data_IF_134878272800
#
_entry.id   IF_134878272800
#
_cell.length_a   1.000
_cell.length_b   1.000
_cell.length_c   1.000
_cell.angle_alpha   90.00
_cell.angle_beta   90.00
_cell.angle_gamma   90.00
#
_symmetry.space_group_name_H-M   'P 1'
#
loop_
_entity.id
_entity.type
_entity.pdbx_description
1 polymer ?
#
# COMPACT_ATOMS: atom_id res chain seq x y z
N UNK A 1 1.11 46.89 4.33
CA UNK A 1 0.18 45.84 4.80
C UNK A 1 -0.89 45.60 4.09
N UNK A 2 -1.73 44.73 4.51
CA UNK A 2 -3.07 44.37 4.22
C UNK A 2 -2.44 42.33 3.15
N UNK A 3 -2.46 41.83 4.30
CA UNK A 3 -2.97 40.21 4.02
C UNK A 3 -4.21 40.01 3.90
N UNK A 4 -4.86 39.10 2.46
CA UNK A 4 -6.00 38.56 2.14
C UNK A 4 -5.65 37.67 1.18
N UNK A 5 -6.01 35.95 1.82
CA UNK A 5 -6.95 35.47 1.63
C UNK A 5 -7.41 34.98 0.23
N UNK A 6 -7.21 33.50 -0.30
CA UNK A 6 -7.82 32.82 -1.45
C UNK A 6 -7.06 31.82 -2.02
N UNK A 7 -7.16 30.57 -1.03
CA UNK A 7 -7.66 29.31 -1.71
C UNK A 7 -8.58 28.84 -2.48
N UNK A 8 -8.29 28.96 -3.77
CA UNK A 8 -9.12 28.41 -4.67
C UNK A 8 -8.84 28.39 -6.22
N UNK A 9 -8.87 27.31 -6.66
CA UNK A 9 -9.35 26.65 -7.84
C UNK A 9 -8.76 27.20 -9.18
N UNK A 10 -7.76 26.57 -9.81
CA UNK A 10 -7.28 26.55 -11.33
C UNK A 10 -6.84 25.24 -11.44
N UNK A 11 -6.62 23.96 -10.95
CA UNK A 11 -6.20 22.59 -11.06
C UNK A 11 -5.95 22.54 -12.71
N UNK A 12 -5.03 22.73 -13.22
CA UNK A 12 -4.85 22.60 -14.78
C UNK A 12 -5.13 21.28 -15.21
N UNK A 13 -6.39 21.79 -16.38
CA UNK A 13 -6.95 20.85 -17.14
C UNK A 13 -5.99 19.48 -16.89
N UNK A 14 -6.07 18.49 -16.59
CA UNK A 14 -5.74 17.24 -16.69
C UNK A 14 -6.53 15.92 -17.92
N UNK A 15 -5.70 16.72 -19.46
CA UNK A 15 -5.97 15.94 -20.44
C UNK A 15 -5.28 14.93 -20.55
N UNK A 16 -5.76 13.54 -20.09
CA UNK A 16 -4.99 12.26 -20.52
C UNK A 16 -5.61 12.32 -22.01
N UNK A 17 -5.18 11.54 -22.97
CA UNK A 17 -5.86 10.88 -24.12
C UNK A 17 -6.81 9.87 -23.88
N UNK A 18 -7.35 9.60 -22.74
CA UNK A 18 -8.40 8.96 -22.54
C UNK A 18 -9.09 9.13 -21.63
N UNK A 19 -10.84 9.21 -21.60
CA UNK A 19 -11.81 9.52 -21.00
C UNK A 19 -11.71 9.38 -19.46
N UNK A 20 -12.05 9.97 -18.48
CA UNK A 20 -12.33 10.03 -17.33
C UNK A 20 -11.34 11.36 -16.67
N UNK A 21 -11.89 12.03 -15.54
CA UNK A 21 -11.02 12.73 -14.68
C UNK A 21 -10.43 12.05 -13.47
N UNK A 22 -9.23 11.80 -13.61
CA UNK A 22 -8.88 11.38 -12.27
C UNK A 22 -7.37 11.07 -12.54
N UNK A 23 -6.42 10.49 -11.39
CA UNK A 23 -5.00 10.73 -11.21
C UNK A 23 -4.46 9.63 -12.35
N UNK A 24 -4.95 8.94 -12.89
CA UNK A 24 -5.08 7.84 -14.02
C UNK A 24 -5.43 8.18 -15.28
N UNK A 25 -6.10 9.57 -15.60
CA UNK A 25 -6.60 9.63 -16.87
C UNK A 25 -5.39 9.65 -18.36
N UNK A 26 -4.10 9.52 -17.75
CA UNK A 26 -2.95 9.34 -18.69
C UNK A 26 -2.71 8.05 -19.16
N UNK A 27 -3.21 7.01 -18.32
CA UNK A 27 -3.31 5.49 -18.65
C UNK A 27 -4.46 5.32 -19.64
N UNK A 28 -3.96 4.40 -20.64
CA UNK A 28 -5.46 3.60 -21.05
C UNK A 28 -5.71 2.96 -20.00
N UNK A 29 -7.13 2.56 -20.33
CA UNK A 29 -8.54 2.21 -19.40
C UNK A 29 -8.18 0.94 -18.94
N UNK A 30 -7.51 0.39 -19.86
CA UNK A 30 -6.91 -1.49 -19.28
C UNK A 30 -5.31 -1.07 -18.54
N UNK A 31 -4.86 -0.61 -18.67
CA UNK A 31 -3.83 -0.23 -17.57
C UNK A 31 -4.11 0.68 -16.26
N UNK A 32 -5.02 0.97 -16.03
CA UNK A 32 -5.52 1.69 -15.12
C UNK A 32 -5.88 0.68 -13.33
N UNK A 33 -5.03 1.44 -12.49
CA UNK A 33 -5.38 0.59 -11.29
C UNK A 33 -7.05 -0.36 -11.28
N UNK A 34 -7.88 0.55 -11.42
CA UNK A 34 -9.12 -0.16 -11.03
C UNK A 34 -9.47 -1.43 -11.85
N UNK A 35 -8.82 -1.29 -13.46
CA UNK A 35 -8.95 -2.48 -13.93
C UNK A 35 -8.04 -3.46 -13.86
N UNK A 36 -6.59 -2.73 -13.96
CA UNK A 36 -5.72 -4.52 -12.70
C UNK A 36 -5.99 -4.86 -11.52
N UNK A 37 -6.75 -4.13 -11.02
CA UNK A 37 -6.85 -4.21 -9.49
C UNK A 37 -8.19 -4.26 -9.26
N UNK A 38 -9.32 -4.27 -10.13
CA UNK A 38 -11.21 -4.15 -9.87
C UNK A 38 -11.20 -4.50 -8.92
N UNK A 39 -12.81 -4.48 -8.96
CA UNK A 39 -13.78 -5.09 -7.49
C UNK A 39 -13.52 -6.42 -7.90
N UNK A 40 -12.76 -6.68 -6.35
CA UNK A 40 -12.64 -8.42 -6.17
C UNK A 40 -10.93 -8.51 -5.99
N UNK A 41 -10.05 -7.43 -6.37
CA UNK A 41 -8.55 -8.10 -6.09
C UNK A 41 -7.90 -7.69 -4.37
N UNK A 42 -9.50 -7.75 -3.78
CA UNK A 42 -8.77 -8.45 -2.21
C UNK A 42 -8.74 -10.15 -2.61
N UNK A 43 -7.76 -10.65 -3.02
CA UNK A 43 -7.49 -11.85 -2.73
C UNK A 43 -7.58 -13.12 -3.97
N UNK A 44 -6.40 -13.52 -4.54
CA UNK A 44 -6.75 -14.83 -5.17
C UNK A 44 -5.56 -15.70 -4.84
N UNK A 45 -4.78 -15.23 -3.63
CA UNK A 45 -4.02 -15.96 -2.73
C UNK A 45 -4.73 -17.17 -1.88
N UNK A 46 -4.43 -18.41 -1.99
CA UNK A 46 -5.01 -18.65 -0.76
C UNK A 46 -6.05 -19.94 -0.47
N UNK A 47 -6.10 -20.35 -1.76
CA UNK A 47 -6.30 -22.00 -1.74
C UNK A 47 -5.62 -22.84 -0.59
N UNK A 48 -4.93 -22.33 0.14
CA UNK A 48 -4.04 -22.77 1.29
C UNK A 48 -4.43 -23.95 1.72
N UNK A 49 -4.07 -24.99 1.84
CA UNK A 49 -4.50 -26.57 3.22
C UNK A 49 -4.62 -25.69 4.55
N UNK A 50 -5.19 -26.15 5.46
CA UNK A 50 -5.53 -25.97 6.54
C UNK A 50 -3.87 -25.91 7.37
N UNK A 51 -3.30 -27.37 7.05
CA UNK A 51 -2.37 -27.61 7.37
C UNK A 51 -0.71 -26.55 6.85
N UNK A 52 -1.12 -26.56 5.96
CA UNK A 52 0.02 -25.77 4.97
C UNK A 52 -0.09 -24.16 5.28
N UNK A 53 -1.29 -23.57 6.36
CA UNK A 53 -0.88 -22.40 6.19
C UNK A 53 -0.76 -22.48 8.16
N UNK A 54 -0.52 -23.52 8.38
CA UNK A 54 -0.18 -23.49 10.19
C UNK A 54 1.39 -23.68 9.76
N UNK A 55 1.82 -24.20 9.33
CA UNK A 55 2.92 -24.23 8.54
C UNK A 55 3.84 -22.89 8.26
N UNK A 56 3.26 -22.20 7.39
CA UNK A 56 3.70 -21.09 7.28
C UNK A 56 3.55 -20.34 8.43
N UNK A 57 2.81 -19.61 9.07
CA UNK A 57 2.38 -19.16 10.20
C UNK A 57 3.12 -19.18 11.47
N UNK A 58 3.76 -20.75 11.24
CA UNK A 58 4.48 -20.51 12.70
C UNK A 58 6.14 -20.51 12.17
N UNK A 59 6.19 -20.91 10.79
CA UNK A 59 7.38 -20.13 10.22
C UNK A 59 7.49 -19.01 10.12
N UNK A 60 6.59 -17.59 10.02
CA UNK A 60 6.22 -16.47 10.25
C UNK A 60 6.11 -16.33 11.67
N UNK A 61 5.96 -16.83 12.52
CA UNK A 61 6.02 -16.34 14.05
C UNK A 61 7.74 -16.46 14.52
N UNK A 62 8.22 -17.92 13.63
CA UNK A 62 9.88 -17.81 14.75
C UNK A 62 10.49 -16.79 14.13
N UNK A 63 10.72 -16.17 12.40
CA UNK A 63 11.17 -15.07 12.51
C UNK A 63 10.97 -13.84 13.32
N UNK A 64 9.58 -13.37 13.64
CA UNK A 64 9.27 -12.66 14.32
C UNK A 64 9.90 -12.51 15.44
N UNK A 65 9.59 -13.51 16.29
CA UNK A 65 10.76 -13.75 17.46
C UNK A 65 12.46 -13.16 17.91
N UNK A 66 12.92 -13.84 16.38
CA UNK A 66 13.95 -13.70 16.49
C UNK A 66 14.40 -12.08 15.83
N UNK A 67 13.33 -11.57 15.48
CA UNK A 67 13.21 -9.81 15.20
C UNK A 67 13.10 -8.94 16.51
N UNK A 68 11.96 -9.54 17.71
CA UNK A 68 11.85 -9.44 18.49
C UNK A 68 13.44 -8.99 19.32
N UNK A 69 14.09 -10.31 19.35
CA UNK A 69 15.40 -10.47 20.24
C UNK A 69 16.38 -9.42 19.99
N UNK A 70 16.47 -9.84 18.58
CA UNK A 70 17.78 -8.00 17.56
C UNK A 70 17.25 -6.84 18.46
N UNK A 71 15.94 -6.59 18.38
CA UNK A 71 15.35 -5.40 18.23
C UNK A 71 15.40 -5.14 20.28
N UNK A 72 15.72 -6.09 20.99
CA UNK A 72 15.83 -6.18 22.48
C UNK A 72 16.79 -5.87 23.10
N UNK A 73 17.65 -6.69 22.15
CA UNK A 73 19.07 -6.58 22.43
C UNK A 73 19.79 -4.65 21.85
N UNK A 74 19.11 -4.12 20.64
CA UNK A 74 19.40 -2.93 20.53
C UNK A 74 19.05 -2.10 21.43
N UNK A 75 18.27 -2.48 22.15
CA UNK A 75 17.55 -1.56 23.18
C UNK A 75 18.37 -1.87 24.36
N UNK A 76 18.74 -2.59 24.58
CA UNK A 76 20.00 -3.14 25.82
C UNK A 76 21.08 -2.12 25.60
N UNK A 77 21.91 -2.26 24.67
CA UNK A 77 22.36 -1.19 24.29
C UNK A 77 22.75 0.01 24.15
N UNK A 78 21.73 1.10 23.89
CA UNK A 78 20.74 1.99 23.79
C UNK A 78 21.06 2.48 25.20
N UNK A 79 20.66 1.75 26.20
CA UNK A 79 19.87 2.01 27.42
C UNK A 79 21.04 2.29 28.90
N UNK A 80 22.44 1.22 28.13
CA UNK A 80 23.58 1.51 29.04
C UNK A 80 24.32 3.00 28.50
#
# INVERSE_FOLDING_TARGET
>A
MAWKEGYGRGFRRWVGSWTGRGPFSYLPPWHRPGWLFGRGMCRPFFNVSKEEEILILENDAKVLEQELERIRKRLEELKK
#
